data_IF_225378155872
#
_entry.id   IF_225378155872
#
_cell.length_a   1.000
_cell.length_b   1.000
_cell.length_c   1.000
_cell.angle_alpha   90.00
_cell.angle_beta   90.00
_cell.angle_gamma   90.00
#
_symmetry.space_group_name_H-M   'P 1'
#
loop_
_entity.id
_entity.type
_entity.pdbx_description
1 polymer ?
#
# COMPACT_ATOMS: atom_id res chain seq x y z
N UNK A 1 -0.41 20.49 14.65
CA UNK A 1 -0.06 19.73 13.03
C UNK A 1 -1.12 20.37 12.35
N UNK A 2 -1.53 21.68 11.62
CA UNK A 2 -2.60 22.34 10.95
C UNK A 2 -2.24 21.88 9.30
N UNK A 3 -3.18 21.01 8.71
CA UNK A 3 -3.31 20.86 7.41
C UNK A 3 -3.04 19.53 6.48
N UNK A 4 -2.71 18.47 8.02
CA UNK A 4 -2.18 16.92 7.33
C UNK A 4 -4.09 15.83 7.63
N UNK A 5 -4.24 15.38 7.02
CA UNK A 5 -5.41 14.13 7.14
C UNK A 5 -4.47 12.99 7.47
N UNK A 6 -5.00 12.68 8.59
CA UNK A 6 -4.61 10.78 9.13
C UNK A 6 -5.77 10.02 8.06
N UNK A 7 -5.13 9.53 7.04
CA UNK A 7 -5.91 8.56 6.91
C UNK A 7 -6.35 7.05 7.76
N UNK A 8 -7.29 6.57 7.45
CA UNK A 8 -7.96 5.32 8.53
C UNK A 8 -7.21 4.35 8.63
N UNK A 9 -7.32 3.88 9.69
CA UNK A 9 -6.78 2.32 10.19
C UNK A 9 -8.10 1.57 10.24
N UNK A 10 -9.26 1.62 9.74
CA UNK A 10 -10.33 0.96 9.98
C UNK A 10 -10.23 -0.87 9.21
N UNK A 11 -11.00 -1.15 9.67
CA UNK A 11 -11.78 -2.84 8.95
C UNK A 11 -11.29 -2.79 7.69
N UNK A 12 -11.65 -1.78 6.52
CA UNK A 12 -11.71 -2.02 5.51
C UNK A 12 -10.00 -1.79 4.65
N UNK A 13 -9.46 -1.23 5.78
CA UNK A 13 -7.79 -0.90 5.31
C UNK A 13 -7.47 -2.24 5.92
N UNK A 14 -7.83 -2.80 7.17
CA UNK A 14 -7.08 -4.41 7.25
C UNK A 14 -8.17 -5.21 6.61
N UNK A 15 -8.79 -5.31 5.72
CA UNK A 15 -9.16 -6.47 4.95
C UNK A 15 -8.77 -6.11 3.49
N UNK A 16 -8.35 -5.14 2.83
CA UNK A 16 -7.04 -5.00 1.95
C UNK A 16 -5.84 -5.30 2.58
N UNK A 17 -5.53 -4.93 3.05
CA UNK A 17 -4.02 -5.50 3.86
C UNK A 17 -4.16 -6.87 3.78
N UNK A 18 -4.97 -7.51 4.93
CA UNK A 18 -5.10 -9.05 4.40
C UNK A 18 -4.87 -9.74 3.27
N UNK A 19 -5.77 -8.96 2.16
CA UNK A 19 -6.16 -9.56 0.74
C UNK A 19 -4.78 -9.10 0.35
N UNK A 20 -3.61 -8.39 0.54
CA UNK A 20 -2.35 -7.95 -0.07
C UNK A 20 -1.66 -9.08 0.13
N UNK A 21 -1.47 -9.02 1.77
CA UNK A 21 -0.29 -9.86 2.51
C UNK A 21 -0.25 -11.18 2.05
N UNK A 22 -1.85 -11.75 2.18
CA UNK A 22 -1.86 -13.27 1.22
C UNK A 22 -1.57 -13.36 0.19
N UNK A 23 -2.01 -12.27 -0.69
CA UNK A 23 -1.25 -12.42 -2.17
C UNK A 23 -0.12 -13.29 -2.24
N UNK A 24 0.47 -11.74 -1.72
CA UNK A 24 2.60 -11.79 -1.70
C UNK A 24 2.75 -12.96 -1.10
N UNK A 25 2.63 -13.69 -0.21
CA UNK A 25 2.54 -15.20 0.49
C UNK A 25 2.19 -16.16 -0.59
N UNK A 26 1.11 -15.77 -1.35
CA UNK A 26 0.48 -16.99 -2.27
C UNK A 26 2.05 -16.82 -3.38
N UNK A 27 2.52 -15.83 -3.67
CA UNK A 27 3.73 -15.56 -4.93
C UNK A 27 5.18 -15.96 -3.89
N UNK A 28 5.47 -16.07 -3.01
CA UNK A 28 6.44 -16.88 -2.33
C UNK A 28 7.15 -15.46 -1.93
N UNK A 29 6.42 -14.47 -1.65
CA UNK A 29 7.23 -13.06 -1.54
C UNK A 29 6.44 -12.74 0.32
N UNK A 30 7.90 -11.84 0.89
CA UNK A 30 7.73 -11.67 2.04
C UNK A 30 7.46 -10.10 1.86
N UNK A 31 6.23 -9.73 1.67
CA UNK A 31 5.83 -8.68 2.05
C UNK A 31 6.15 -7.48 3.33
N UNK A 32 6.52 -6.31 3.57
CA UNK A 32 6.92 -6.15 4.68
C UNK A 32 5.54 -5.46 5.34
N UNK A 33 5.25 -5.20 6.65
CA UNK A 33 3.65 -5.05 7.41
C UNK A 33 3.59 -3.62 6.98
N UNK A 34 4.57 -2.82 7.08
CA UNK A 34 4.56 -1.22 7.29
C UNK A 34 3.78 -1.12 5.76
N UNK A 35 4.99 -1.28 4.85
CA UNK A 35 4.48 -1.12 3.03
C UNK A 35 3.03 -1.33 3.03
N UNK A 36 2.66 -3.12 3.19
CA UNK A 36 1.75 -3.72 3.22
C UNK A 36 0.55 -2.54 4.07
N UNK A 37 0.69 -2.09 4.87
CA UNK A 37 -0.05 -1.45 5.81
C UNK A 37 -0.62 0.04 4.85
N UNK A 38 0.77 0.04 4.53
CA UNK A 38 0.75 1.89 3.69
C UNK A 38 -0.01 1.70 2.04
N UNK A 39 0.23 0.47 1.23
CA UNK A 39 -0.37 0.09 0.22
C UNK A 39 -1.79 -0.20 0.43
N UNK A 40 -2.18 -1.06 1.28
CA UNK A 40 -3.61 -1.02 1.75
C UNK A 40 -4.23 0.12 2.01
N UNK A 41 -3.72 1.19 2.61
CA UNK A 41 -4.65 2.93 3.19
C UNK A 41 -4.51 3.33 1.61
N UNK A 42 -3.52 3.37 1.07
CA UNK A 42 -3.88 4.13 -0.74
C UNK A 42 -4.97 3.87 -1.33
N UNK A 43 -5.16 2.13 -1.21
CA UNK A 43 -5.67 1.43 -2.01
C UNK A 43 -7.17 1.21 -1.66
N UNK A 44 -7.40 1.22 -0.37
CA UNK A 44 -8.79 1.38 0.10
C UNK A 44 -9.06 3.21 -0.08
N UNK A 45 -8.82 3.82 -0.05
CA UNK A 45 -8.96 5.34 -0.28
C UNK A 45 -9.18 5.82 -1.58
N UNK A 46 -8.49 4.70 -2.60
CA UNK A 46 -8.13 5.45 -4.03
C UNK A 46 -7.14 6.23 -4.27
N UNK A 47 -6.00 6.55 -3.78
CA UNK A 47 -5.35 7.58 -3.71
C UNK A 47 -3.76 7.22 -3.79
N UNK A 48 -2.80 7.76 -4.77
CA UNK A 48 -1.32 7.66 -5.49
C UNK A 48 -0.90 7.68 -3.74
N UNK A 49 0.33 6.73 -4.40
CA UNK A 49 1.39 7.01 -2.85
C UNK A 49 2.58 7.89 -3.47
N UNK A 50 2.93 8.60 -2.91
CA UNK A 50 4.21 9.80 -3.11
C UNK A 50 5.37 8.87 -1.85
N UNK A 51 6.50 8.34 -2.62
CA UNK A 51 7.31 7.86 -1.78
C UNK A 51 8.97 7.63 -2.31
N UNK A 52 9.83 7.72 -1.70
CA UNK A 52 11.37 8.12 -2.42
C UNK A 52 12.11 6.68 -2.05
N UNK A 53 11.00 5.10 -1.58
CA UNK A 53 11.41 4.27 -1.12
C UNK A 53 10.67 3.30 -2.56
N UNK A 54 10.97 4.04 -3.98
CA UNK A 54 9.41 3.28 -4.95
C UNK A 54 10.12 2.16 -5.25
N UNK A 55 11.51 1.37 -4.97
CA UNK A 55 11.78 0.27 -5.61
C UNK A 55 10.90 -1.12 -4.29
N UNK A 56 10.29 -0.41 -3.36
CA UNK A 56 9.72 -1.41 -2.29
C UNK A 56 8.21 -1.69 -2.56
N UNK A 57 7.75 -1.04 -3.44
CA UNK A 57 6.50 -0.53 -3.87
C UNK A 57 6.16 -1.78 -5.12
N UNK A 58 6.64 -2.63 -6.10
CA UNK A 58 6.24 -2.60 -7.53
C UNK A 58 5.54 -3.56 -7.46
N UNK A 59 5.08 -4.80 -6.32
CA UNK A 59 4.39 -5.74 -6.35
C UNK A 59 2.75 -5.12 -5.80
N UNK A 60 2.71 -4.12 -5.47
CA UNK A 60 1.28 -3.15 -5.28
C UNK A 60 1.09 -3.15 -6.19
N UNK A 61 1.94 -2.34 -7.26
CA UNK A 61 1.79 -1.29 -8.25
C UNK A 61 1.57 -2.31 -9.17
N UNK A 62 2.11 -3.21 -9.50
CA UNK A 62 1.74 -4.22 -10.90
C UNK A 62 0.94 -5.62 -10.50
N UNK A 63 0.50 -5.60 -9.73
CA UNK A 63 -0.66 -6.72 -9.29
C UNK A 63 -1.79 -5.96 -8.56
N UNK A 64 -1.90 -4.81 -8.04
CA UNK A 64 -2.98 -4.49 -7.12
C UNK A 64 -3.66 -3.05 -7.54
N UNK A 65 -3.19 -2.46 -8.58
CA UNK A 65 -3.51 -0.89 -9.10
C UNK A 65 -2.54 0.04 -8.70
N UNK A 66 -1.85 0.14 -7.26
CA UNK A 66 -1.42 0.72 -6.89
C UNK A 66 -0.20 1.93 -7.58
N UNK A 67 -0.93 3.13 -7.58
CA UNK A 67 -0.14 4.39 -8.38
C UNK A 67 0.98 4.86 -7.65
N UNK A 68 2.08 5.06 -7.89
CA UNK A 68 3.05 5.27 -7.13
C UNK A 68 3.55 6.92 -8.24
N UNK A 69 3.65 7.60 -7.32
CA UNK A 69 4.34 9.26 -7.44
C UNK A 69 5.62 9.04 -7.16
N UNK A 70 6.61 8.98 -8.07
CA UNK A 70 7.63 10.07 -7.43
C UNK A 70 8.97 10.06 -9.12
N UNK A 71 9.97 10.81 -8.68
CA UNK A 71 10.78 11.43 -9.56
C UNK A 71 11.15 10.13 -10.79
N UNK A 72 11.00 9.92 -11.79
CA UNK A 72 12.06 9.35 -12.70
C UNK A 72 13.17 9.42 -12.18
#
# INVERSE_FOLDING_TARGET
>A
MSGQVQLGYDLAVAQTWGRLAAAGQRRGRTTPVNDTWIAACCLTEGLPLATLNVKDYPEFSQHHGLTLIGSK
#
